data_IF_552889045386
#
_entry.id   IF_552889045386
#
_cell.length_a   1.000
_cell.length_b   1.000
_cell.length_c   1.000
_cell.angle_alpha   90.00
_cell.angle_beta   90.00
_cell.angle_gamma   90.00
#
_symmetry.space_group_name_H-M   'P 1'
#
loop_
_entity.id
_entity.type
_entity.pdbx_description
1 polymer ?
#
# COMPACT_ATOMS: atom_id res chain seq x y z
N UNK A 1 40.51 -10.38 -0.22
CA UNK A 1 39.67 -8.64 0.72
C UNK A 1 38.12 -8.89 0.13
N UNK A 2 37.23 -8.88 0.25
CA UNK A 2 35.99 -8.98 -0.35
C UNK A 2 34.75 -10.17 1.07
N UNK A 3 34.80 -9.53 1.98
CA UNK A 3 33.78 -10.07 2.95
C UNK A 3 32.28 -9.07 2.41
N UNK A 4 31.66 -10.03 1.02
CA UNK A 4 30.52 -9.82 1.04
C UNK A 4 29.51 -10.30 2.78
N UNK A 5 28.93 -9.31 3.55
CA UNK A 5 27.71 -9.09 4.11
C UNK A 5 26.77 -10.05 3.66
N UNK A 6 26.46 -11.43 3.84
CA UNK A 6 25.26 -11.82 2.85
C UNK A 6 24.08 -11.90 3.39
N UNK A 7 24.25 -11.52 4.94
CA UNK A 7 23.17 -12.19 5.54
C UNK A 7 22.74 -11.06 6.98
N UNK A 8 21.58 -10.42 7.03
CA UNK A 8 21.35 -10.12 8.05
C UNK A 8 20.45 -10.82 8.86
N UNK A 9 20.94 -11.27 9.85
CA UNK A 9 20.74 -12.44 10.75
C UNK A 9 19.94 -11.46 11.96
N UNK A 10 18.72 -11.21 11.95
CA UNK A 10 18.34 -10.74 13.10
C UNK A 10 18.76 -11.34 14.45
N UNK A 11 20.18 -12.19 14.95
CA UNK A 11 20.27 -12.78 15.94
C UNK A 11 20.12 -12.21 17.24
N UNK A 12 19.82 -11.06 17.53
CA UNK A 12 19.77 -10.34 18.58
C UNK A 12 18.58 -10.50 19.05
N UNK A 13 17.54 -11.33 18.46
CA UNK A 13 15.78 -10.81 19.01
C UNK A 13 15.29 -12.29 19.26
N UNK A 14 16.00 -12.99 19.96
CA UNK A 14 15.61 -14.42 19.60
C UNK A 14 14.54 -14.74 20.85
N UNK A 15 14.82 -13.84 21.89
CA UNK A 15 13.11 -13.68 22.95
C UNK A 15 12.14 -12.83 22.51
N UNK A 16 11.99 -11.34 21.73
CA UNK A 16 11.77 -10.90 20.84
C UNK A 16 10.72 -11.28 19.99
N UNK A 17 11.62 -12.44 19.00
CA UNK A 17 10.80 -12.89 18.07
C UNK A 17 8.99 -13.32 18.14
N UNK A 18 8.89 -13.93 19.61
CA UNK A 18 7.19 -14.27 19.44
C UNK A 18 6.38 -12.86 19.57
N UNK A 19 7.01 -12.24 20.37
CA UNK A 19 6.58 -10.73 20.00
C UNK A 19 6.18 -9.65 18.67
N UNK A 20 7.47 -9.48 18.05
CA UNK A 20 7.29 -9.14 16.59
C UNK A 20 6.05 -9.95 16.19
N UNK A 21 6.41 -11.33 16.09
CA UNK A 21 5.36 -12.08 15.31
C UNK A 21 3.67 -12.00 15.68
N UNK A 22 3.47 -11.76 16.55
CA UNK A 22 1.97 -11.46 16.91
C UNK A 22 1.90 -10.26 16.57
N UNK A 23 3.06 -9.24 17.21
CA UNK A 23 2.73 -7.57 16.34
C UNK A 23 2.28 -7.29 14.83
N UNK A 24 3.26 -7.73 13.99
CA UNK A 24 3.25 -8.22 12.92
C UNK A 24 1.78 -8.66 12.08
N UNK A 25 1.45 -9.19 12.89
CA UNK A 25 0.18 -10.76 12.49
C UNK A 25 -1.01 -9.49 12.84
N UNK A 26 -1.03 -8.86 13.95
CA UNK A 26 -1.75 -8.08 14.26
C UNK A 26 -2.10 -6.99 13.70
N UNK A 27 -0.98 -6.35 13.27
CA UNK A 27 -1.04 -5.30 12.36
C UNK A 27 -1.73 -5.91 10.70
N UNK A 28 -1.18 -7.28 10.45
CA UNK A 28 -1.62 -7.64 9.04
C UNK A 28 -3.44 -7.81 8.92
N UNK A 29 -3.71 -8.77 10.45
CA UNK A 29 -5.40 -8.86 10.47
C UNK A 29 -5.92 -7.56 10.45
N UNK A 30 -5.50 -6.18 10.96
CA UNK A 30 -6.21 -5.22 11.24
C UNK A 30 -5.84 -4.50 9.78
N UNK A 31 -4.83 -4.44 8.85
CA UNK A 31 -5.49 -3.73 8.02
C UNK A 31 -6.01 -4.51 6.72
N UNK A 32 -5.81 -5.91 6.69
CA UNK A 32 -7.26 -6.24 5.97
C UNK A 32 -8.05 -6.26 6.59
N UNK A 33 -8.99 -6.27 7.64
CA UNK A 33 -10.26 -6.39 8.12
C UNK A 33 -10.50 -4.76 7.79
N UNK A 34 -9.77 -3.88 7.92
CA UNK A 34 -9.69 -2.33 7.61
C UNK A 34 -10.53 -2.05 6.44
N UNK A 35 -8.97 -2.17 6.04
CA UNK A 35 -9.08 -1.74 3.96
C UNK A 35 -10.08 -2.89 3.48
N UNK A 36 -10.55 -3.90 3.75
CA UNK A 36 -11.73 -4.94 3.53
C UNK A 36 -12.92 -4.12 3.45
N UNK A 37 -13.14 -3.77 4.65
CA UNK A 37 -14.63 -2.90 5.43
C UNK A 37 -14.76 -1.60 4.90
N UNK A 38 -13.80 -0.93 4.20
CA UNK A 38 -13.67 -0.21 3.34
C UNK A 38 -14.20 -0.27 1.60
N UNK A 39 -13.61 -1.15 1.08
CA UNK A 39 -13.89 -1.66 0.16
C UNK A 39 -15.52 -2.28 -0.19
N UNK A 40 -16.20 -2.82 1.17
CA UNK A 40 -17.22 -3.43 1.16
C UNK A 40 -18.45 -2.17 1.27
N UNK A 41 -17.72 -1.10 2.35
CA UNK A 41 -18.66 -0.25 2.52
C UNK A 41 -18.60 0.90 1.30
N UNK A 42 -18.19 1.06 0.32
CA UNK A 42 -17.92 1.49 -0.51
C UNK A 42 -18.89 1.35 -1.71
N UNK A 43 -18.51 -0.27 -1.74
CA UNK A 43 -19.59 -1.10 -3.06
C UNK A 43 -20.91 -1.03 -2.26
N UNK A 44 -21.19 -1.16 -1.45
CA UNK A 44 -22.76 -1.54 -0.66
C UNK A 44 -23.45 -0.04 -0.71
N UNK A 45 -23.10 1.00 -0.23
CA UNK A 45 -23.54 2.07 -0.22
C UNK A 45 -23.48 3.06 -1.18
N UNK A 46 -24.66 3.58 -2.15
CA UNK A 46 -24.64 3.88 -3.37
C UNK A 46 -24.13 5.50 -2.94
N UNK A 47 -24.90 5.81 -1.91
CA UNK A 47 -24.54 7.15 -1.03
C UNK A 47 -22.86 7.48 -1.11
N UNK A 48 -22.07 6.77 -1.27
CA UNK A 48 -20.73 6.79 -0.75
C UNK A 48 -20.09 7.14 -1.90
N UNK A 49 -20.60 6.71 -3.33
CA UNK A 49 -19.75 7.17 -4.59
C UNK A 49 -19.29 8.35 -4.88
N UNK A 50 -19.42 9.13 -3.95
CA UNK A 50 -18.14 10.49 -3.81
C UNK A 50 -16.61 10.15 -4.22
N UNK A 51 -16.20 11.33 -5.69
CA UNK A 51 -14.67 11.52 -5.35
C UNK A 51 -13.73 10.54 -4.54
N UNK A 52 -13.77 11.30 -3.25
CA UNK A 52 -12.89 10.91 -2.26
C UNK A 52 -12.90 9.36 -1.78
N UNK A 53 -14.26 8.65 -1.63
CA UNK A 53 -14.49 7.37 -1.51
C UNK A 53 -13.75 6.61 -2.45
N UNK A 54 -14.36 6.81 -3.97
CA UNK A 54 -13.51 5.99 -4.78
C UNK A 54 -12.03 6.01 -5.15
N UNK A 55 -11.00 7.12 -4.36
CA UNK A 55 -9.92 7.53 -4.37
C UNK A 55 -9.25 6.33 -3.06
N UNK A 56 -10.39 6.13 -1.85
CA UNK A 56 -10.36 5.44 -0.47
C UNK A 56 -9.94 4.49 -1.24
N UNK A 57 -10.97 3.46 -2.09
CA UNK A 57 -11.12 2.24 -2.38
C UNK A 57 -9.80 2.34 -3.01
N UNK A 58 -9.13 2.73 -4.03
CA UNK A 58 -7.83 2.51 -4.58
C UNK A 58 -6.91 2.19 -3.54
N UNK A 59 -6.59 3.28 -2.69
CA UNK A 59 -6.16 3.54 -1.55
C UNK A 59 -5.93 1.89 -0.78
N UNK A 60 -7.30 1.55 -0.48
CA UNK A 60 -7.21 0.40 0.46
C UNK A 60 -6.67 -0.75 -0.53
N UNK A 61 -7.07 -0.86 -1.67
CA UNK A 61 -6.51 -1.87 -2.48
C UNK A 61 -5.02 -2.10 -2.63
N UNK A 62 -4.21 -0.55 -2.64
CA UNK A 62 -2.56 -0.74 -2.64
C UNK A 62 -2.06 -1.45 -1.09
N UNK A 63 -3.02 -0.54 0.02
CA UNK A 63 -2.43 -1.14 1.20
C UNK A 63 -2.78 -2.67 1.69
N UNK A 64 -3.59 -3.65 0.86
CA UNK A 64 -3.78 -4.98 0.65
C UNK A 64 -2.84 -5.51 -0.23
N UNK A 65 -2.24 -4.96 -1.08
CA UNK A 65 -1.22 -5.11 -2.10
C UNK A 65 0.34 -5.01 -0.73
N UNK A 66 0.42 -3.66 -0.93
CA UNK A 66 1.63 -3.78 0.23
C UNK A 66 1.89 -5.01 0.91
N UNK A 67 0.87 -4.65 1.83
CA UNK A 67 0.72 -5.23 3.34
C UNK A 67 0.90 -7.13 3.10
N UNK A 68 -0.03 -7.23 1.60
CA UNK A 68 0.45 -9.06 1.68
C UNK A 68 1.29 -9.39 1.05
N UNK A 69 2.69 -8.36 0.23
CA UNK A 69 3.77 -8.56 -0.33
C UNK A 69 4.70 -8.82 0.59
N UNK A 70 4.28 -7.90 2.21
CA UNK A 70 5.38 -7.74 2.88
C UNK A 70 5.36 -8.37 4.34
N UNK A 71 4.51 -8.70 4.74
CA UNK A 71 4.04 -8.88 5.92
C UNK A 71 3.76 -10.87 5.94
N UNK A 72 3.75 -11.59 5.05
CA UNK A 72 3.74 -12.69 4.61
C UNK A 72 5.26 -13.26 4.69
N UNK A 73 6.21 -12.67 3.75
CA UNK A 73 7.66 -12.79 4.05
C UNK A 73 8.26 -12.54 5.58
N UNK A 74 7.80 -11.38 6.47
CA UNK A 74 8.50 -11.26 7.70
C UNK A 74 7.55 -11.83 8.56
N UNK A 75 6.85 -12.70 8.52
CA UNK A 75 5.98 -13.88 9.46
C UNK A 75 6.75 -14.94 9.48
N UNK A 76 7.00 -15.48 7.93
CA UNK A 76 7.60 -16.55 7.43
C UNK A 76 8.95 -16.23 7.93
N UNK A 77 9.39 -15.65 7.89
CA UNK A 77 11.18 -15.16 8.93
C UNK A 77 11.10 -15.01 9.86
N UNK A 78 10.05 -14.39 11.18
CA UNK A 78 9.61 -14.75 12.13
C UNK A 78 9.80 -15.84 12.54
N UNK A 79 9.13 -17.18 12.04
CA UNK A 79 8.96 -18.46 12.24
C UNK A 79 10.51 -19.42 11.78
N UNK A 80 10.99 -18.96 11.24
CA UNK A 80 12.41 -19.92 10.40
C UNK A 80 13.57 -19.73 11.31
N UNK A 81 13.90 -20.13 11.76
CA UNK A 81 15.11 -20.05 12.13
C UNK A 81 17.10 -19.32 11.49
N UNK A 82 16.05 -19.64 9.77
CA UNK A 82 16.99 -18.62 8.48
C UNK A 82 16.22 -18.07 7.79
N UNK A 83 16.46 -17.15 8.05
CA UNK A 83 15.78 -16.21 7.05
C UNK A 83 16.34 -16.09 5.80
N UNK A 84 16.08 -16.88 4.74
CA UNK A 84 16.76 -17.25 3.16
C UNK A 84 15.19 -16.50 2.58
N UNK A 85 16.17 -15.37 1.57
CA UNK A 85 15.02 -15.24 0.49
C UNK A 85 15.97 -15.23 -0.75
N UNK A 86 15.24 -15.90 -1.86
CA UNK A 86 15.93 -15.78 -2.87
C UNK A 86 16.05 -14.11 -3.63
N UNK A 87 17.08 -13.72 -4.03
CA UNK A 87 17.73 -12.64 -4.79
C UNK A 87 16.40 -12.12 -5.42
N UNK A 88 15.51 -12.94 -6.38
CA UNK A 88 14.49 -12.71 -7.46
C UNK A 88 13.42 -12.19 -6.21
N UNK A 89 13.21 -12.59 -5.32
CA UNK A 89 12.10 -12.95 -4.66
C UNK A 89 12.48 -11.37 -3.56
N UNK A 90 13.56 -10.91 -3.56
CA UNK A 90 13.87 -9.85 -3.13
C UNK A 90 13.73 -8.36 -3.59
N UNK A 91 14.03 -8.88 -5.29
CA UNK A 91 13.82 -7.37 -5.94
C UNK A 91 12.80 -7.59 -6.66
N UNK A 92 11.85 -8.81 -6.88
CA UNK A 92 10.12 -8.50 -6.97
C UNK A 92 9.46 -7.51 -5.63
N UNK A 93 10.00 -8.10 -4.30
CA UNK A 93 9.47 -7.36 -3.06
C UNK A 93 9.53 -5.80 -3.19
N UNK A 94 10.65 -5.23 -3.73
CA UNK A 94 11.49 -3.95 -3.52
C UNK A 94 10.65 -3.43 -4.81
N UNK A 95 10.21 -4.11 -5.81
CA UNK A 95 9.69 -3.57 -7.19
C UNK A 95 7.91 -3.20 -6.61
N UNK A 96 7.15 -3.92 -5.71
CA UNK A 96 6.38 -3.98 -5.55
C UNK A 96 5.83 -2.91 -4.62
N UNK A 97 6.83 -2.97 -3.58
CA UNK A 97 6.91 -2.21 -2.63
C UNK A 97 7.14 -0.92 -2.90
N UNK A 98 8.44 -0.55 -3.76
CA UNK A 98 8.18 1.01 -4.15
C UNK A 98 6.89 1.85 -5.41
N UNK A 99 5.96 0.99 -5.77
CA UNK A 99 5.41 0.75 -6.82
C UNK A 99 4.23 1.04 -6.00
N UNK A 100 3.75 0.65 -5.47
CA UNK A 100 2.48 0.24 -4.42
C UNK A 100 2.79 1.74 -3.88
N UNK A 101 4.11 2.28 -2.94
CA UNK A 101 4.50 3.46 -1.79
C UNK A 101 4.51 4.75 -2.94
N UNK A 102 5.12 4.72 -4.22
CA UNK A 102 4.71 6.03 -4.85
C UNK A 102 3.13 6.05 -5.73
N UNK A 103 2.55 4.88 -5.88
CA UNK A 103 0.70 5.41 -6.33
C UNK A 103 0.62 5.67 -5.11
N UNK A 104 0.63 5.11 -3.72
CA UNK A 104 -0.27 5.95 -2.87
C UNK A 104 0.37 6.62 -2.22
N UNK A 105 1.14 7.47 -2.45
CA UNK A 105 1.81 9.36 -2.20
C UNK A 105 1.22 9.82 -3.26
N UNK A 106 0.94 9.42 -4.75
CA UNK A 106 0.22 10.37 -5.69
C UNK A 106 -1.20 10.07 -5.61
N UNK A 107 -1.43 8.99 -5.09
CA UNK A 107 -3.15 8.78 -4.54
C UNK A 107 -3.93 10.10 -3.67
N UNK A 108 -2.51 9.96 -2.14
CA UNK A 108 -2.59 11.17 -1.06
C UNK A 108 -2.73 11.90 -1.70
N UNK A 109 -1.77 13.03 -2.85
CA UNK A 109 -1.88 14.18 -3.21
C UNK A 109 -3.17 14.35 -4.23
N UNK A 110 -3.60 13.66 -4.82
CA UNK A 110 -4.88 13.74 -5.37
C UNK A 110 -6.20 13.86 -4.45
N UNK A 111 -6.16 13.08 -3.08
CA UNK A 111 -7.30 13.11 -2.31
C UNK A 111 -7.21 14.84 -1.55
N UNK A 112 -5.56 15.27 -1.31
CA UNK A 112 -5.32 16.30 -0.69
C UNK A 112 -5.85 17.53 -1.75
N UNK A 113 -5.98 17.48 -2.89
CA UNK A 113 -6.36 17.89 -4.20
C UNK A 113 -7.94 18.18 -4.20
N UNK A 114 -8.43 16.70 -3.91
CA UNK A 114 -9.75 17.06 -4.02
C UNK A 114 -10.43 17.62 -3.09
N UNK A 115 -10.28 17.59 -1.97
CA UNK A 115 -10.30 18.54 -0.45
C UNK A 115 -10.40 19.97 -0.63
N UNK A 116 -8.74 20.28 -1.45
CA UNK A 116 -8.46 21.72 -1.82
C UNK A 116 -9.69 22.40 -2.89
N UNK A 117 -10.25 21.74 -3.96
CA UNK A 117 -10.96 22.37 -4.75
C UNK A 117 -12.28 21.90 -4.09
N UNK A 118 -12.68 21.61 -3.11
CA UNK A 118 -14.52 21.11 -3.10
C UNK A 118 -13.94 22.76 -2.14
N UNK A 119 -13.33 23.02 -1.40
CA UNK A 119 -13.34 23.69 -0.40
C UNK A 119 -12.93 25.69 -1.19
N UNK A 120 -12.01 25.87 -2.13
CA UNK A 120 -12.04 26.64 -2.40
C UNK A 120 -12.34 27.21 -3.98
N UNK A 121 -12.88 26.00 -4.68
CA UNK A 121 -13.49 26.42 -5.44
C UNK A 121 -14.62 25.56 -6.10
N UNK A 122 -15.71 25.90 -5.52
CA UNK A 122 -16.89 24.81 -5.34
C UNK A 122 -17.58 24.42 -6.71
N UNK A 123 -17.84 25.83 -7.06
CA UNK A 123 -18.77 26.50 -8.49
C UNK A 123 -17.38 25.16 -9.57
N UNK A 124 -16.43 25.07 -9.79
CA UNK A 124 -15.77 23.70 -10.49
C UNK A 124 -15.61 22.74 -10.15
N UNK A 125 -15.77 22.28 -9.34
CA UNK A 125 -15.72 21.14 -8.38
C UNK A 125 -16.82 20.02 -9.26
N UNK A 126 -17.42 20.05 -9.65
CA UNK A 126 -18.18 18.79 -10.97
C UNK A 126 -17.50 18.49 -11.81
N UNK A 127 -17.19 19.88 -12.44
CA UNK A 127 -15.87 19.89 -13.49
C UNK A 127 -14.68 18.99 -13.13
N UNK A 128 -13.57 19.33 -12.23
CA UNK A 128 -12.45 19.10 -11.51
C UNK A 128 -12.44 17.61 -11.39
N UNK A 129 -13.78 17.17 -10.32
CA UNK A 129 -13.93 15.54 -10.12
C UNK A 129 -14.85 14.74 -10.42
N UNK A 130 -14.80 15.28 -11.96
CA UNK A 130 -15.68 14.38 -12.88
C UNK A 130 -15.47 13.15 -12.56
N UNK A 131 -16.06 11.52 -12.76
CA UNK A 131 -15.55 10.35 -12.53
C UNK A 131 -14.87 10.09 -13.73
N UNK A 132 -14.83 10.50 -15.21
CA UNK A 132 -13.62 9.82 -15.74
C UNK A 132 -12.56 10.78 -15.36
N UNK A 133 -12.69 12.35 -14.83
CA UNK A 133 -11.47 12.68 -14.76
C UNK A 133 -10.69 11.76 -12.98
N UNK A 134 -11.74 11.69 -12.24
CA UNK A 134 -10.95 10.48 -11.07
C UNK A 134 -10.25 9.12 -11.69
N UNK A 135 -11.14 8.16 -12.84
CA UNK A 135 -10.64 7.30 -13.24
C UNK A 135 -9.01 7.76 -14.18
N UNK A 136 -8.93 8.77 -14.86
CA UNK A 136 -7.90 9.34 -14.95
C UNK A 136 -6.85 9.14 -14.59
N UNK A 137 -6.86 10.04 -13.32
CA UNK A 137 -6.03 10.08 -11.98
C UNK A 137 -5.54 9.44 -11.63
N UNK A 138 -6.69 7.91 -11.41
CA UNK A 138 -6.09 6.61 -10.50
C UNK A 138 -5.54 6.40 -11.57
N UNK A 139 -5.32 5.96 -12.98
CA UNK A 139 -4.65 4.79 -13.84
C UNK A 139 -3.49 5.73 -14.04
N UNK A 140 -3.05 7.07 -13.85
CA UNK A 140 -1.66 7.96 -13.51
C UNK A 140 -1.46 7.85 -12.27
N UNK A 141 -2.04 7.47 -11.58
CA UNK A 141 -1.32 7.40 -9.62
C UNK A 141 -0.92 5.65 -9.86
N UNK A 142 -1.17 4.50 -10.40
CA UNK A 142 -0.71 3.14 -10.98
C UNK A 142 0.62 3.53 -11.82
N UNK A 143 0.30 4.28 -13.10
CA UNK A 143 1.15 4.17 -14.03
C UNK A 143 2.56 4.93 -13.85
N UNK A 144 2.49 5.92 -12.97
CA UNK A 144 3.21 6.72 -11.93
C UNK A 144 3.95 5.57 -11.56
N UNK A 145 3.46 5.01 -10.27
CA UNK A 145 3.96 3.90 -9.16
C UNK A 145 4.89 3.04 -9.99
N UNK A 146 4.06 2.43 -10.70
CA UNK A 146 4.89 1.63 -12.05
C UNK A 146 6.31 2.24 -12.54
N UNK A 147 6.23 2.91 -12.77
CA UNK A 147 7.78 3.81 -13.65
C UNK A 147 8.33 4.01 -12.53
N UNK A 148 8.32 4.85 -11.53
CA UNK A 148 8.66 5.04 -10.48
C UNK A 148 9.90 3.87 -9.70
N UNK A 149 8.99 2.76 -9.99
CA UNK A 149 9.53 1.73 -9.51
C UNK A 149 10.80 0.66 -10.73
N UNK A 150 10.45 1.11 -11.83
CA UNK A 150 11.41 0.47 -12.74
C UNK A 150 12.45 1.75 -13.19
N UNK A 151 12.30 2.92 -13.08
CA UNK A 151 13.63 3.70 -12.80
C UNK A 151 15.36 3.22 -12.00
#
# INVERSE_FOLDING_TARGET
NETQVTEFVLLGFSHVRPFLFALFLAIYLTTLLGNSAILTLVSLDPHLHSPMYFFLSQLSCLDLCYSSVTVPKILANSLRPRATISYGGCLAQMFFLMGCAGAECSLLVVMAYDRYVAICQPLRYSLAMSPGVCVAATAGCWLWGLLDSAL
#
